data_IF_053924030507
#
_entry.id   IF_053924030507
#
_cell.length_a   1.000
_cell.length_b   1.000
_cell.length_c   1.000
_cell.angle_alpha   90.00
_cell.angle_beta   90.00
_cell.angle_gamma   90.00
#
_symmetry.space_group_name_H-M   'P 1'
#
loop_
_entity.id
_entity.type
_entity.pdbx_description
1 polymer ?
#
# COMPACT_ATOMS: atom_id res chain seq x y z
N UNK A 1 -10.21 -18.85 13.46
CA UNK A 1 -9.19 -18.68 12.82
C UNK A 1 -8.70 -17.77 14.79
N UNK A 2 -6.91 -17.82 14.95
CA UNK A 2 -6.54 -17.34 16.27
C UNK A 2 -5.41 -16.48 15.52
N UNK A 3 -5.70 -15.25 15.30
CA UNK A 3 -4.85 -14.26 14.76
C UNK A 3 -3.81 -13.50 15.96
N UNK A 4 -2.40 -13.78 15.39
CA UNK A 4 -1.54 -13.30 16.85
C UNK A 4 -0.35 -12.21 16.12
N UNK A 5 0.24 -11.45 16.93
CA UNK A 5 1.02 -10.57 16.07
C UNK A 5 2.88 -11.46 16.45
N UNK A 6 3.32 -11.32 15.30
CA UNK A 6 4.74 -11.56 14.90
C UNK A 6 5.68 -10.98 14.61
N UNK A 7 7.17 -10.34 14.86
CA UNK A 7 7.67 -10.06 14.00
C UNK A 7 8.03 -10.38 12.94
N UNK A 8 8.33 -9.63 11.78
CA UNK A 8 8.10 -10.16 9.68
C UNK A 8 9.80 -11.22 9.99
N UNK A 9 10.84 -11.52 10.97
CA UNK A 9 12.00 -11.91 10.39
C UNK A 9 12.08 -13.17 11.46
N UNK A 10 10.71 -13.17 11.95
CA UNK A 10 10.48 -14.47 12.91
C UNK A 10 9.63 -15.43 12.59
N UNK A 11 8.59 -15.02 11.43
CA UNK A 11 7.56 -15.41 10.44
C UNK A 11 8.01 -16.89 10.28
N UNK A 12 9.02 -16.98 9.49
CA UNK A 12 9.55 -18.44 8.97
C UNK A 12 9.72 -19.58 9.79
N UNK A 13 10.54 -18.91 10.87
CA UNK A 13 10.56 -19.65 11.67
C UNK A 13 9.62 -20.24 12.87
N UNK A 14 8.52 -19.62 13.01
CA UNK A 14 7.49 -19.88 13.34
C UNK A 14 6.26 -20.70 12.79
N UNK A 15 6.75 -20.74 11.75
CA UNK A 15 5.79 -21.68 10.19
C UNK A 15 6.43 -23.15 10.59
N UNK A 16 7.86 -22.85 10.13
CA UNK A 16 8.65 -24.28 10.51
C UNK A 16 8.28 -25.15 11.95
N UNK A 17 7.78 -24.44 12.98
CA UNK A 17 7.70 -24.80 14.20
C UNK A 17 6.90 -25.36 14.42
N UNK A 18 5.87 -24.90 13.51
CA UNK A 18 4.00 -25.36 13.26
C UNK A 18 2.98 -24.68 14.60
N UNK A 19 3.85 -23.57 14.90
CA UNK A 19 3.43 -22.51 16.04
C UNK A 19 2.15 -21.81 15.05
N UNK A 20 2.28 -21.29 14.29
CA UNK A 20 1.60 -20.66 13.35
C UNK A 20 0.86 -21.68 11.42
N UNK A 21 0.14 -21.40 11.37
CA UNK A 21 -0.45 -22.31 9.99
C UNK A 21 -0.56 -21.46 8.76
N UNK A 22 -0.04 -19.94 8.71
CA UNK A 22 -0.12 -19.15 7.91
C UNK A 22 0.51 -17.26 8.14
N UNK A 23 0.61 -16.93 7.49
CA UNK A 23 1.04 -15.19 7.64
C UNK A 23 0.75 -14.52 6.34
N UNK A 24 0.80 -13.10 6.61
CA UNK A 24 0.63 -12.23 6.14
C UNK A 24 1.59 -11.15 6.30
N UNK A 25 2.73 -10.83 5.18
CA UNK A 25 3.75 -10.48 5.47
C UNK A 25 4.32 -9.44 4.19
N UNK A 26 5.30 -8.93 4.14
CA UNK A 26 6.26 -8.36 2.80
C UNK A 26 7.10 -8.99 2.79
N UNK A 27 7.59 -8.71 1.54
CA UNK A 27 9.02 -9.45 1.17
C UNK A 27 9.89 -8.74 1.78
N UNK A 28 11.27 -9.73 1.89
CA UNK A 28 11.63 -11.34 1.34
C UNK A 28 11.19 -12.14 2.14
N UNK A 29 10.42 -12.26 3.31
CA UNK A 29 9.63 -13.03 4.36
C UNK A 29 9.16 -14.38 3.66
N UNK A 30 8.15 -13.96 2.61
CA UNK A 30 7.16 -14.64 1.57
C UNK A 30 8.04 -15.96 1.11
N UNK A 31 9.19 -15.25 0.32
CA UNK A 31 10.18 -16.19 -0.49
C UNK A 31 11.00 -16.53 0.17
N UNK A 32 11.14 -16.68 1.85
CA UNK A 32 12.22 -17.37 2.04
C UNK A 32 11.73 -18.84 2.68
N UNK A 33 10.18 -18.56 2.94
CA UNK A 33 9.12 -19.45 3.43
C UNK A 33 9.58 -20.66 1.99
N UNK A 34 9.19 -20.00 0.59
CA UNK A 34 8.90 -20.93 -0.72
C UNK A 34 10.24 -21.33 -0.75
N UNK A 35 11.15 -20.97 -0.84
CA UNK A 35 12.65 -21.15 -1.15
C UNK A 35 13.07 -22.16 -0.18
N UNK A 36 12.26 -22.38 1.57
CA UNK A 36 13.11 -23.56 2.17
C UNK A 36 11.82 -24.68 1.89
N UNK A 37 10.80 -24.75 0.64
CA UNK A 37 9.74 -25.53 0.76
C UNK A 37 8.99 -26.08 2.23
N UNK A 38 8.95 -24.66 3.19
CA UNK A 38 7.95 -24.80 3.77
C UNK A 38 6.87 -24.17 4.17
N UNK A 39 6.57 -23.58 3.06
CA UNK A 39 5.62 -23.25 2.48
C UNK A 39 5.24 -22.35 1.30
N UNK A 40 3.79 -22.18 1.08
CA UNK A 40 3.24 -21.55 -0.60
C UNK A 40 2.64 -20.39 -0.49
N UNK A 41 3.09 -19.18 -1.00
CA UNK A 41 2.01 -18.04 -1.69
C UNK A 41 0.77 -18.58 -2.25
N UNK A 42 -0.54 -18.35 -1.16
CA UNK A 42 -1.70 -18.18 -1.73
C UNK A 42 -2.30 -17.06 -2.55
N UNK A 43 -2.10 -16.01 -2.60
CA UNK A 43 -2.50 -14.98 -3.49
C UNK A 43 -1.27 -13.51 -2.70
N UNK A 44 -1.24 -12.53 -3.36
CA UNK A 44 -0.09 -11.69 -3.54
C UNK A 44 -1.05 -10.12 -2.93
N UNK A 45 -0.34 -9.63 -2.27
CA UNK A 45 -1.57 -8.01 -2.21
C UNK A 45 -2.14 -7.41 -3.27
N UNK A 46 -1.22 -7.39 -4.29
CA UNK A 46 -1.48 -7.11 -5.76
C UNK A 46 -2.90 -7.32 -5.96
N UNK A 47 -2.94 -8.98 -6.11
CA UNK A 47 -3.93 -9.85 -6.42
C UNK A 47 -5.13 -9.68 -5.34
N UNK A 48 -5.13 -9.00 -4.58
CA UNK A 48 -6.03 -9.04 -3.29
C UNK A 48 -7.26 -7.41 -3.99
N UNK A 49 -6.11 -6.47 -4.14
CA UNK A 49 -6.28 -5.12 -4.48
C UNK A 49 -5.47 -4.68 -5.64
N UNK A 50 -5.96 -4.75 -6.74
CA UNK A 50 -4.46 -3.95 -8.03
C UNK A 50 -4.14 -2.59 -7.44
N UNK A 51 -2.92 -2.31 -7.80
CA UNK A 51 -2.28 -1.06 -7.07
C UNK A 51 -2.54 -0.26 -6.16
N UNK A 52 -2.78 -0.98 -5.10
CA UNK A 52 -3.33 -0.75 -3.27
C UNK A 52 -2.17 0.24 -3.01
N UNK A 53 -2.99 0.97 -1.88
CA UNK A 53 -1.87 2.08 -1.30
C UNK A 53 -1.22 1.19 0.00
N UNK A 54 -0.16 1.17 0.43
CA UNK A 54 0.55 0.35 1.32
C UNK A 54 1.64 1.35 2.03
N UNK A 55 3.04 1.31 1.91
CA UNK A 55 3.60 2.21 2.93
C UNK A 55 3.50 3.53 2.55
N UNK A 56 3.73 4.43 3.93
CA UNK A 56 3.49 5.52 4.05
C UNK A 56 4.59 6.17 4.29
N UNK A 57 5.15 7.76 4.29
CA UNK A 57 5.82 8.41 4.49
C UNK A 57 5.59 9.24 5.43
N UNK A 58 5.12 9.37 6.52
CA UNK A 58 4.85 10.03 7.86
C UNK A 58 5.93 10.63 8.56
N UNK A 59 5.40 12.03 9.23
CA UNK A 59 6.33 12.72 9.92
C UNK A 59 5.28 13.20 10.89
N UNK A 60 6.11 13.44 12.06
CA UNK A 60 5.40 14.24 13.42
C UNK A 60 5.14 15.63 12.63
N UNK A 61 3.24 16.44 12.97
CA UNK A 61 3.24 17.21 12.50
C UNK A 61 4.13 18.46 12.90
N UNK A 62 4.30 18.47 14.66
CA UNK A 62 4.88 19.52 15.25
C UNK A 62 6.43 19.68 14.41
N UNK A 63 6.72 18.14 13.94
CA UNK A 63 8.24 18.61 13.44
C UNK A 63 8.31 19.12 11.70
N UNK A 64 7.08 19.21 11.10
CA UNK A 64 6.84 19.39 9.60
C UNK A 64 6.57 21.10 9.97
N UNK A 65 5.93 21.51 11.39
CA UNK A 65 5.84 23.20 11.27
C UNK A 65 7.21 23.76 11.38
N UNK A 66 7.69 23.16 12.13
CA UNK A 66 9.77 23.40 12.87
C UNK A 66 10.57 23.57 11.36
N UNK A 67 10.58 22.40 10.28
CA UNK A 67 11.73 21.97 9.41
C UNK A 67 10.43 21.87 8.13
N UNK A 68 9.52 23.02 7.73
CA UNK A 68 8.43 22.82 6.31
C UNK A 68 9.38 22.64 4.80
N UNK A 69 10.55 23.60 4.76
CA UNK A 69 11.69 23.75 3.70
C UNK A 69 12.26 21.88 3.97
N UNK A 70 12.71 21.69 4.77
CA UNK A 70 13.38 20.03 4.86
C UNK A 70 12.67 18.85 4.59
N UNK A 71 11.01 19.28 5.07
CA UNK A 71 10.30 18.35 4.77
C UNK A 71 9.75 18.59 2.83
N UNK A 72 9.77 19.48 2.25
CA UNK A 72 9.52 19.46 1.29
C UNK A 72 10.79 18.51 0.29
N UNK A 73 12.20 19.25 1.13
CA UNK A 73 13.03 18.63 0.16
C UNK A 73 13.12 17.26 -0.14
N UNK A 74 12.93 16.85 1.23
CA UNK A 74 12.62 15.54 1.37
C UNK A 74 11.63 14.84 0.71
N UNK A 75 10.25 15.36 0.50
CA UNK A 75 9.50 14.68 -0.58
C UNK A 75 9.79 14.79 -1.66
N UNK A 76 10.51 15.49 -2.38
CA UNK A 76 11.48 15.74 -3.50
C UNK A 76 12.48 14.74 -4.20
N UNK A 77 13.13 14.88 -2.45
CA UNK A 77 14.31 13.69 -2.78
C UNK A 77 13.38 11.81 -3.35
N UNK A 78 12.32 11.91 -2.43
CA UNK A 78 11.80 10.91 -2.49
C UNK A 78 10.81 10.52 -3.58
N UNK A 79 10.23 11.82 -4.24
CA UNK A 79 9.98 11.71 -5.75
C UNK A 79 10.74 11.02 -6.87
N UNK A 80 12.07 11.90 -6.89
CA UNK A 80 13.04 11.76 -7.52
C UNK A 80 13.55 10.32 -7.38
N UNK A 81 13.72 9.66 -6.27
CA UNK A 81 14.28 8.05 -6.18
C UNK A 81 13.47 7.44 -6.25
N UNK A 82 12.09 7.69 -6.29
CA UNK A 82 11.01 6.10 -6.70
C UNK A 82 10.50 6.36 -8.23
N UNK A 83 10.87 7.44 -8.70
CA UNK A 83 10.89 7.37 -10.57
C UNK A 83 12.22 7.19 -10.69
N UNK A 84 12.97 7.18 -10.18
CA UNK A 84 14.49 6.27 -10.71
C UNK A 84 14.28 4.75 -10.82
N UNK A 85 13.86 4.27 -9.10
CA UNK A 85 13.79 3.33 -9.04
C UNK A 85 12.49 2.06 -9.45
N UNK A 86 11.89 2.70 -10.20
CA UNK A 86 10.86 2.26 -11.23
C UNK A 86 11.25 2.04 -12.44
N UNK A 87 12.15 2.32 -13.01
CA UNK A 87 12.62 2.30 -14.41
C UNK A 87 13.52 0.64 -14.20
N UNK A 88 12.88 -0.04 -15.60
CA UNK A 88 13.04 -1.58 -15.27
C UNK A 88 14.92 -1.78 -15.26
N UNK A 89 15.32 -1.15 -16.28
CA UNK A 89 17.15 -1.26 -16.14
C UNK A 89 17.82 -0.39 -14.70
N UNK A 90 17.00 -0.05 -13.73
CA UNK A 90 17.43 0.68 -12.41
C UNK A 90 17.64 -0.84 -11.44
N UNK A 91 16.42 -1.61 -11.63
CA UNK A 91 16.08 -2.22 -10.71
C UNK A 91 17.02 -3.17 -9.51
N UNK A 92 17.89 -4.13 -11.05
CA UNK A 92 18.99 -4.47 -10.43
C UNK A 92 19.63 -4.05 -9.01
N UNK A 93 20.32 -2.57 -9.82
CA UNK A 93 20.82 -2.08 -8.71
C UNK A 93 20.36 -1.19 -7.55
N UNK A 94 19.30 -1.46 -7.63
CA UNK A 94 18.50 -1.44 -6.15
C UNK A 94 18.32 -2.85 -5.67
N UNK A 95 18.27 -3.93 -5.83
CA UNK A 95 18.27 -5.19 -5.51
C UNK A 95 19.95 -4.43 -4.60
N UNK A 96 20.99 -4.72 -5.47
CA UNK A 96 22.29 -4.58 -4.68
C UNK A 96 22.46 -3.77 -3.87
N UNK A 97 21.82 -2.55 -3.82
CA UNK A 97 22.19 -1.47 -2.58
C UNK A 97 21.09 -2.01 -0.88
N UNK A 98 19.87 -2.60 -1.58
CA UNK A 98 19.13 -3.01 -0.46
C UNK A 98 19.01 -4.47 0.21
N UNK A 99 19.97 -5.17 -0.28
CA UNK A 99 20.44 -6.28 -0.11
C UNK A 99 21.79 -6.24 0.75
N UNK A 100 22.48 -5.29 0.58
CA UNK A 100 23.62 -5.22 1.93
C UNK A 100 23.65 -5.52 3.10
N UNK A 101 24.37 -5.43 4.15
CA UNK A 101 24.65 -5.75 5.48
C UNK A 101 23.94 -4.55 6.26
N UNK A 102 24.37 -3.22 5.71
CA UNK A 102 23.91 -2.32 6.11
C UNK A 102 22.26 -1.87 6.46
N UNK A 103 21.65 -2.57 5.42
CA UNK A 103 20.10 -2.67 5.03
C UNK A 103 19.60 -4.30 5.55
N UNK A 104 18.92 -4.82 4.32
CA UNK A 104 17.97 -5.92 4.45
C UNK A 104 18.79 -6.97 5.36
N UNK A 105 20.19 -6.86 4.48
CA UNK A 105 21.32 -8.36 4.87
C UNK A 105 20.36 -9.36 4.54
N UNK A 106 20.13 -9.75 3.33
CA UNK A 106 19.48 -11.11 2.38
C UNK A 106 19.98 -10.67 1.27
N UNK A 107 20.27 -12.34 0.81
CA UNK A 107 20.66 -12.42 -0.37
C UNK A 107 19.97 -12.29 -1.57
N UNK A 108 20.58 -11.20 -2.71
CA UNK A 108 20.24 -10.79 -3.94
C UNK A 108 19.12 -11.13 -4.70
N UNK A 109 19.03 -12.55 -4.80
CA UNK A 109 18.14 -13.53 -5.84
C UNK A 109 16.92 -13.34 -4.78
N UNK A 110 16.91 -13.34 -3.87
CA UNK A 110 15.55 -13.17 -2.56
C UNK A 110 15.14 -12.30 -2.65
N UNK A 111 15.94 -10.49 -3.06
CA UNK A 111 15.48 -9.65 -2.64
C UNK A 111 14.58 -9.11 -4.16
N UNK A 112 15.60 -9.86 -5.50
CA UNK A 112 15.14 -9.38 -6.82
C UNK A 112 13.74 -9.97 -6.88
N UNK A 113 13.24 -10.95 -5.89
CA UNK A 113 11.82 -11.45 -6.41
C UNK A 113 10.87 -10.65 -6.19
N UNK A 114 11.10 -9.26 -5.13
CA UNK A 114 10.04 -8.46 -4.99
C UNK A 114 10.44 -7.18 -5.67
N UNK A 115 11.68 -6.94 -6.59
CA UNK A 115 12.00 -5.46 -7.10
C UNK A 115 11.88 -5.99 -8.86
N UNK A 116 11.87 -7.53 -9.35
CA UNK A 116 11.94 -7.28 -11.00
C UNK A 116 10.90 -7.16 -11.73
N UNK A 117 9.76 -7.28 -10.83
CA UNK A 117 8.41 -7.65 -11.32
C UNK A 117 7.91 -9.28 -11.58
N UNK A 118 8.57 -10.32 -11.02
CA UNK A 118 8.32 -12.14 -11.21
C UNK A 118 7.98 -12.08 -9.94
N UNK A 119 7.22 -13.17 -9.71
CA UNK A 119 6.64 -13.59 -8.29
C UNK A 119 6.60 -15.18 -8.19
N UNK A 120 7.37 -16.16 -7.27
CA UNK A 120 7.21 -17.18 -7.06
C UNK A 120 6.40 -17.53 -5.93
N UNK A 121 5.13 -18.47 -6.14
CA UNK A 121 4.05 -19.38 -5.14
C UNK A 121 4.39 -20.22 -4.35
N UNK A 122 5.37 -21.29 -5.35
CA UNK A 122 5.76 -22.61 -4.29
C UNK A 122 7.44 -22.77 -4.90
N UNK A 123 8.17 -23.63 -3.76
CA UNK A 123 9.35 -24.06 -4.70
C UNK A 123 9.26 -24.91 -6.09
N UNK A 124 8.65 -25.61 -6.19
CA UNK A 124 8.53 -26.32 -7.17
C UNK A 124 7.64 -25.79 -8.40
N UNK A 125 7.16 -24.85 -8.72
CA UNK A 125 7.05 -23.39 -9.97
C UNK A 125 7.74 -22.47 -10.15
N UNK A 126 7.77 -22.75 -11.27
CA UNK A 126 8.01 -21.45 -12.11
C UNK A 126 7.83 -20.23 -11.88
N UNK A 127 8.81 -19.21 -11.45
CA UNK A 127 8.12 -17.51 -11.30
C UNK A 127 7.40 -17.15 -12.43
N UNK A 128 6.85 -16.23 -11.95
CA UNK A 128 5.37 -15.94 -13.29
C UNK A 128 5.42 -14.28 -13.25
N UNK A 129 5.47 -13.60 -14.43
CA UNK A 129 5.34 -12.50 -14.20
C UNK A 129 4.25 -11.82 -13.41
N UNK A 130 4.89 -10.73 -12.68
CA UNK A 130 3.97 -9.84 -11.75
C UNK A 130 4.73 -7.90 -11.59
N UNK A 131 4.19 -7.38 -12.82
CA UNK A 131 5.15 -6.70 -12.98
C UNK A 131 4.86 -5.21 -12.26
N UNK A 132 3.81 -5.18 -11.57
CA UNK A 132 2.88 -3.78 -10.91
C UNK A 132 3.09 -4.44 -9.02
N UNK A 133 3.65 -6.11 -8.77
CA UNK A 133 3.95 -6.55 -7.55
C UNK A 133 4.61 -5.17 -6.62
N UNK A 134 5.04 -4.67 -7.24
CA UNK A 134 5.79 -3.09 -6.50
C UNK A 134 5.88 -2.05 -7.00
N UNK A 135 5.23 -1.26 -7.06
CA UNK A 135 5.17 0.08 -7.71
C UNK A 135 5.42 1.54 -7.19
N UNK A 136 6.91 1.68 -7.49
CA UNK A 136 7.20 2.88 -7.00
C UNK A 136 6.94 4.38 -6.70
N UNK A 137 6.38 4.43 -8.43
CA UNK A 137 6.14 5.81 -8.77
C UNK A 137 4.88 5.88 -10.08
N UNK A 138 4.78 4.68 -11.36
CA UNK A 138 3.70 4.55 -11.91
C UNK A 138 2.65 4.85 -11.05
N UNK A 139 1.43 5.15 -11.85
CA UNK A 139 0.09 5.28 -11.26
C UNK A 139 -0.07 6.03 -10.13
N UNK A 140 0.70 7.48 -9.95
CA UNK A 140 0.79 7.99 -9.02
C UNK A 140 0.59 7.41 -7.57
N UNK A 141 1.49 5.77 -7.55
CA UNK A 141 1.71 4.99 -6.65
C UNK A 141 2.15 5.96 -5.13
N UNK A 142 2.84 7.82 -5.48
CA UNK A 142 2.94 8.13 -3.93
C UNK A 142 2.16 9.24 -3.79
N UNK A 143 1.18 9.38 -4.48
CA UNK A 143 0.16 10.42 -4.39
C UNK A 143 -0.48 9.98 -2.98
N UNK A 144 -0.74 10.96 -2.02
CA UNK A 144 -1.42 10.28 -0.22
C UNK A 144 -2.70 10.79 -1.21
N UNK A 145 -3.44 9.65 -1.70
CA UNK A 145 -4.50 9.90 -1.62
C UNK A 145 -5.62 9.68 -0.52
N UNK A 146 -6.48 10.58 -0.09
CA UNK A 146 -7.95 10.26 0.94
C UNK A 146 -8.44 8.95 0.83
N UNK A 147 -9.02 8.74 -0.31
CA UNK A 147 -9.56 7.61 -0.53
C UNK A 147 -8.63 6.45 -0.16
N UNK A 148 -7.41 6.46 0.04
CA UNK A 148 -7.03 5.19 0.04
C UNK A 148 -7.02 5.13 2.33
N UNK A 149 -6.83 6.32 2.69
CA UNK A 149 -6.55 6.57 3.99
C UNK A 149 -7.58 6.34 4.17
N UNK A 150 -9.24 6.87 3.68
CA UNK A 150 -10.24 6.55 3.99
C UNK A 150 -10.89 5.55 4.43
N UNK A 151 -10.49 4.33 3.39
CA UNK A 151 -10.31 2.68 2.83
C UNK A 151 -9.80 2.09 4.22
N UNK A 152 -8.41 2.71 4.78
CA UNK A 152 -7.88 2.06 5.81
C UNK A 152 -9.05 2.32 7.38
N UNK A 153 -9.13 3.64 7.46
CA UNK A 153 -9.86 3.78 8.60
C UNK A 153 -11.40 2.96 8.66
N UNK A 154 -11.89 2.89 7.24
CA UNK A 154 -12.88 2.08 7.46
C UNK A 154 -13.08 0.84 7.66
N UNK A 155 -12.22 -0.21 7.52
CA UNK A 155 -11.91 -1.50 8.00
C UNK A 155 -11.27 -1.53 9.29
N UNK A 156 -10.77 -0.24 9.78
CA UNK A 156 -10.54 -0.33 11.07
C UNK A 156 -11.46 -0.63 11.91
N UNK A 157 -12.30 0.54 11.52
CA UNK A 157 -13.83 0.75 11.86
C UNK A 157 -14.28 -0.96 11.51
N UNK A 158 -14.36 -1.72 10.67
CA UNK A 158 -14.97 -2.64 10.59
C UNK A 158 -14.30 -4.41 11.42
N UNK A 159 -13.30 -4.01 11.73
CA UNK A 159 -12.46 -4.56 12.83
C UNK A 159 -12.36 -4.48 14.23
N UNK A 160 -13.49 -3.57 14.17
CA UNK A 160 -13.62 -3.01 15.83
C UNK A 160 -12.25 -2.86 16.50
N UNK A 161 -11.54 -1.95 15.74
CA UNK A 161 -9.94 -1.20 15.90
C UNK A 161 -10.21 0.25 16.56
N UNK A 162 -11.30 0.83 16.26
CA UNK A 162 -12.02 2.41 16.28
C UNK A 162 -13.00 2.12 17.44
N UNK A 163 -13.71 2.79 18.55
CA UNK A 163 -14.76 2.40 19.44
C UNK A 163 -15.64 3.84 19.03
N UNK A 164 -15.06 4.94 18.46
CA UNK A 164 -15.44 6.33 18.84
C UNK A 164 -16.04 6.70 17.16
N UNK A 165 -17.26 6.88 17.17
CA UNK A 165 -17.55 7.43 15.73
C UNK A 165 -16.67 8.51 15.46
N UNK A 166 -16.29 8.33 13.98
CA UNK A 166 -16.02 10.04 13.41
C UNK A 166 -15.72 9.78 12.06
N UNK A 167 -16.13 10.90 11.45
CA UNK A 167 -16.09 11.42 9.80
C UNK A 167 -15.13 10.50 9.56
N UNK A 168 -15.11 9.81 8.12
CA UNK A 168 -13.81 9.11 7.76
C UNK A 168 -13.24 9.89 7.00
N UNK A 169 -14.03 10.30 6.01
CA UNK A 169 -12.87 10.99 4.90
C UNK A 169 -12.28 12.66 5.54
N UNK A 170 -13.18 13.12 6.92
CA UNK A 170 -12.50 14.44 6.87
C UNK A 170 -11.47 13.51 8.19
N UNK A 171 -11.31 12.74 9.02
CA UNK A 171 -10.39 11.79 9.71
C UNK A 171 -9.21 11.92 8.64
N UNK A 172 -9.33 11.38 7.58
CA UNK A 172 -8.54 10.86 6.28
C UNK A 172 -7.68 12.47 5.42
N UNK A 173 -8.55 13.20 5.50
CA UNK A 173 -7.87 14.79 5.03
C UNK A 173 -7.04 15.37 6.26
N UNK A 174 -6.93 15.02 7.72
CA UNK A 174 -6.43 15.52 8.94
C UNK A 174 -4.68 14.61 9.16
N UNK A 175 -4.39 13.98 8.30
CA UNK A 175 -3.10 12.83 8.23
C UNK A 175 -2.51 12.98 7.03
N UNK A 176 -3.41 12.28 5.89
CA UNK A 176 -3.05 12.32 4.69
C UNK A 176 -2.28 13.84 3.92
N UNK A 177 -1.41 14.42 3.35
CA UNK A 177 -1.05 15.59 2.89
C UNK A 177 -1.33 15.58 1.09
N UNK A 178 -2.03 15.80 0.80
CA UNK A 178 -1.53 15.95 -0.79
C UNK A 178 -1.44 17.29 -1.19
N UNK A 179 -1.15 17.96 -0.40
CA UNK A 179 -0.74 19.74 -0.67
C UNK A 179 0.26 19.61 -0.60
N UNK A 180 0.91 19.07 0.26
CA UNK A 180 2.44 19.06 0.58
C UNK A 180 3.14 18.12 -0.84
N UNK A 181 2.69 16.85 -1.34
CA UNK A 181 2.84 15.98 -2.58
C UNK A 181 2.96 17.28 -3.49
N UNK A 182 1.93 18.07 -3.76
CA UNK A 182 1.97 18.78 -5.17
C UNK A 182 2.88 20.03 -5.14
N UNK A 183 3.26 20.57 -3.79
CA UNK A 183 4.38 21.75 -3.66
C UNK A 183 5.64 21.25 -4.03
N UNK A 184 5.94 19.68 -3.38
CA UNK A 184 7.07 19.05 -4.26
C UNK A 184 7.18 18.66 -5.60
N UNK A 185 6.04 18.20 -5.91
CA UNK A 185 5.81 17.81 -7.27
C UNK A 185 5.69 19.28 -8.35
N UNK A 186 5.50 20.14 -8.08
CA UNK A 186 5.31 21.14 -9.14
C UNK A 186 6.63 21.82 -8.86
N UNK A 187 7.41 21.99 -7.27
CA UNK A 187 8.97 21.78 -7.82
C UNK A 187 10.03 21.70 -8.33
N UNK A 188 9.46 20.22 -8.61
CA UNK A 188 10.16 19.29 -9.86
C UNK A 188 9.58 19.46 -10.86
N UNK A 189 8.81 20.06 -11.48
CA UNK A 189 7.98 19.56 -13.09
C UNK A 189 7.49 18.77 -12.88
N UNK A 190 7.06 17.71 -12.41
CA UNK A 190 6.58 16.74 -12.12
C UNK A 190 4.78 16.37 -12.46
N UNK A 191 4.29 15.87 -12.96
CA UNK A 191 2.69 15.37 -13.32
C UNK A 191 1.98 15.29 -11.62
N UNK A 192 0.89 15.83 -11.57
CA UNK A 192 -0.04 15.34 -9.88
C UNK A 192 -1.10 15.18 -10.10
N UNK A 193 -1.94 14.31 -9.54
CA UNK A 193 -3.41 14.67 -9.61
C UNK A 193 -3.89 16.00 -8.76
N UNK A 194 -4.95 16.94 -9.52
CA UNK A 194 -5.49 17.84 -8.78
C UNK A 194 -7.00 17.49 -8.02
N UNK A 195 -7.14 16.25 -8.12
CA UNK A 195 -7.98 15.45 -6.99
C UNK A 195 -7.51 15.16 -5.79
N UNK A 196 -7.99 15.00 -4.65
CA UNK A 196 -8.03 14.26 -3.04
C UNK A 196 -8.44 12.78 -3.47
N UNK A 197 -9.59 12.81 -4.01
CA UNK A 197 -10.46 11.00 -3.81
C UNK A 197 -10.08 10.87 -5.29
N UNK A 198 -10.83 9.35 -5.20
CA UNK A 198 -11.41 8.62 -6.33
C UNK A 198 -11.74 7.56 -5.59
N UNK A 199 -12.98 6.76 -6.63
CA UNK A 199 -13.66 5.58 -6.39
C UNK A 199 -12.46 4.44 -6.47
N UNK A 200 -12.35 3.39 -5.51
CA UNK A 200 -11.28 2.46 -5.74
C UNK A 200 -12.52 0.95 -6.23
N UNK A 201 -11.55 0.61 -6.73
CA UNK A 201 -12.16 -0.98 -7.31
C UNK A 201 -13.05 -0.89 -8.59
N UNK A 202 -13.06 -0.08 -9.45
CA UNK A 202 -14.02 0.15 -10.64
C UNK A 202 -13.33 0.28 -11.89
N UNK A 203 -12.08 0.38 -11.87
CA UNK A 203 -11.25 0.37 -13.16
C UNK A 203 -10.12 -1.32 -13.25
N UNK A 204 -10.80 -1.97 -13.45
CA UNK A 204 -10.24 -3.74 -14.26
C UNK A 204 -9.30 -3.37 -15.02
N UNK A 205 -8.78 -2.38 -15.62
CA UNK A 205 -8.00 -2.09 -17.03
C UNK A 205 -7.50 -0.82 -16.65
N UNK A 206 -5.96 -0.32 -17.24
CA UNK A 206 -5.20 0.48 -17.69
C UNK A 206 -6.31 1.39 -17.69
N UNK A 207 -6.08 2.37 -17.32
CA UNK A 207 -6.55 3.76 -17.52
C UNK A 207 -6.01 5.43 -17.16
N UNK A 208 -6.65 6.88 -17.62
CA UNK A 208 -5.92 7.90 -17.78
C UNK A 208 -6.44 8.52 -16.40
N UNK A 209 -5.70 9.29 -15.83
CA UNK A 209 -6.53 9.77 -14.88
C UNK A 209 -6.13 11.58 -15.72
N UNK A 210 -7.73 12.27 -15.39
CA UNK A 210 -7.44 13.34 -16.51
C UNK A 210 -7.72 14.55 -15.46
N UNK A 211 -7.81 14.29 -14.12
CA UNK A 211 -8.44 15.43 -13.27
C UNK A 211 -6.51 15.45 -12.55
N UNK A 212 -5.50 16.00 -13.24
CA UNK A 212 -4.01 15.93 -12.91
C UNK A 212 -3.67 17.00 -14.00
N UNK A 213 -2.62 17.53 -13.38
CA UNK A 213 -2.19 19.15 -14.23
C UNK A 213 -1.73 18.25 -15.52
N UNK A 214 -1.66 17.59 -15.56
CA UNK A 214 -1.08 16.83 -17.15
C UNK A 214 -1.68 15.01 -16.87
N UNK A 215 -2.44 14.73 -18.32
CA UNK A 215 -2.86 13.16 -17.98
C UNK A 215 -1.62 12.13 -17.49
N UNK A 216 -1.92 11.44 -16.61
CA UNK A 216 -1.23 10.24 -15.61
C UNK A 216 -2.07 9.14 -16.47
N UNK A 217 -1.19 8.33 -16.28
CA UNK A 217 -1.24 6.66 -16.68
C UNK A 217 -1.41 6.28 -15.38
N UNK A 218 -2.74 5.49 -15.29
CA UNK A 218 -3.04 4.56 -14.19
C UNK A 218 -2.95 3.47 -14.22
N UNK A 219 -3.04 2.39 -13.64
CA UNK A 219 -3.35 1.09 -13.19
C UNK A 219 -4.36 0.55 -12.92
N UNK A 220 -4.73 -0.64 -13.11
CA UNK A 220 -6.37 -1.10 -12.28
C UNK A 220 -6.35 -0.87 -10.98
N UNK A 221 -7.31 -0.82 -10.42
CA UNK A 221 -7.87 -0.75 -9.00
C UNK A 221 -8.67 -1.83 -8.12
N UNK A 222 -8.90 -2.77 -9.41
CA UNK A 222 -9.93 -3.84 -9.20
C UNK A 222 -10.13 -4.78 -7.58
N UNK A 223 -10.83 -4.39 -6.65
CA UNK A 223 -10.56 -5.76 -5.33
C UNK A 223 -10.76 -7.30 -6.09
N UNK A 224 -10.18 -8.28 -5.92
CA UNK A 224 -10.36 -9.31 -5.99
C UNK A 224 -11.55 -9.92 -6.16
N UNK A 225 -12.41 -9.55 -4.90
CA UNK A 225 -13.89 -10.26 -5.29
C UNK A 225 -14.95 -8.89 -5.53
N UNK A 226 -14.54 -8.19 -7.19
CA UNK A 226 -15.45 -7.44 -7.50
C UNK A 226 -16.39 -6.18 -6.33
N UNK A 227 -15.62 -6.12 -5.38
CA UNK A 227 -16.05 -5.06 -4.83
C UNK A 227 -15.51 -3.18 -5.32
N UNK A 228 -16.54 -2.71 -4.63
CA UNK A 228 -16.26 -1.01 -4.78
C UNK A 228 -16.05 -0.26 -3.85
N UNK A 229 -14.67 0.87 -3.30
CA UNK A 229 -14.74 1.34 -2.42
C UNK A 229 -15.89 2.76 -2.93
N UNK A 230 -16.56 3.29 -2.42
CA UNK A 230 -16.93 4.95 -2.88
C UNK A 230 -16.16 5.88 -1.17
N UNK A 231 -15.51 6.47 -1.39
CA UNK A 231 -15.20 7.27 0.00
C UNK A 231 -15.85 8.03 0.79
N UNK A 232 -17.11 8.74 -0.49
CA UNK A 232 -18.29 9.67 0.24
C UNK A 232 -19.50 8.42 0.66
N UNK A 233 -19.10 7.39 0.90
CA UNK A 233 -20.05 6.37 1.14
C UNK A 233 -19.44 5.20 2.02
N UNK A 234 -18.25 6.08 2.90
CA UNK A 234 -17.41 4.98 3.40
C UNK A 234 -18.18 3.94 4.78
N UNK A 235 -19.52 4.82 5.48
CA UNK A 235 -20.07 4.24 6.23
C UNK A 235 -20.81 3.42 6.15
N UNK A 236 -21.56 3.28 4.62
CA UNK A 236 -22.13 2.62 4.37
C UNK A 236 -21.65 1.12 3.90
N UNK A 237 -20.63 1.09 3.29
CA UNK A 237 -19.40 0.22 2.67
C UNK A 237 -19.30 -0.44 3.91
N UNK A 238 -18.68 -0.40 5.14
CA UNK A 238 -18.06 -0.97 6.11
C UNK A 238 -19.07 -1.46 7.34
N UNK A 239 -20.64 -0.63 6.65
CA UNK A 239 -21.60 -1.25 7.50
C UNK A 239 -22.87 -2.54 6.58
N UNK A 240 -21.91 -2.59 5.18
CA UNK A 240 -22.38 -3.69 4.38
C UNK A 240 -21.85 -4.65 4.36
N UNK A 241 -20.68 -5.41 5.16
CA UNK A 241 -20.27 -6.46 5.34
C UNK A 241 -20.83 -7.56 6.01
N UNK A 242 -21.09 -9.04 5.45
CA UNK A 242 -21.04 -9.40 6.30
C UNK A 242 -20.60 -9.93 7.53
N UNK A 243 -19.32 -10.18 7.30
CA UNK A 243 -17.85 -10.12 8.47
C UNK A 243 -17.83 -8.78 8.71
N UNK A 244 -17.91 -8.41 10.25
CA UNK A 244 -17.22 -7.32 10.86
C UNK A 244 -18.00 -7.50 12.23
N UNK A 245 -16.74 -6.53 12.91
CA UNK A 245 -16.83 -6.57 14.90
C UNK A 245 -16.54 -5.27 14.96
N UNK A 246 -17.68 -4.68 14.41
CA UNK A 246 -18.04 -3.36 14.95
C UNK A 246 -17.99 -3.23 16.49
N UNK A 247 -17.39 -2.01 17.11
CA UNK A 247 -17.06 -1.60 18.40
C UNK A 247 -18.38 -0.04 18.27
N UNK A 248 -18.51 0.04 17.02
CA UNK A 248 -19.81 1.36 16.95
C UNK A 248 -20.63 0.66 16.51
N UNK A 249 -21.92 1.71 17.09
CA UNK A 249 -22.93 1.43 16.32
C UNK A 249 -23.14 1.79 14.62
N UNK A 250 -23.89 1.00 13.51
CA UNK A 250 -24.21 1.45 12.14
C UNK A 250 -24.56 2.33 12.11
N UNK A 251 -25.99 2.91 12.94
CA UNK A 251 -26.19 4.36 13.01
C UNK A 251 -26.03 5.45 13.17
N UNK A 252 -24.72 5.26 14.48
CA UNK A 252 -23.91 6.15 14.75
C UNK A 252 -22.85 6.03 13.81
N UNK A 253 -22.37 5.14 13.23
CA UNK A 253 -20.84 5.65 11.76
C UNK A 253 -22.44 6.33 10.90
N UNK A 254 -23.08 5.60 10.59
CA UNK A 254 -23.58 6.30 9.14
C UNK A 254 -23.85 7.97 9.67
N UNK A 255 -24.17 7.77 10.38
CA UNK A 255 -24.54 9.60 11.36
C UNK A 255 -23.50 10.43 11.02
N UNK A 256 -22.29 10.04 11.24
CA UNK A 256 -21.18 10.95 11.62
C UNK A 256 -20.67 10.60 9.86
N UNK A 257 -21.17 10.06 8.80
CA UNK A 257 -20.75 10.03 7.44
C UNK A 257 -21.46 10.42 6.26
N UNK A 258 -22.53 11.34 7.27
CA UNK A 258 -23.76 11.32 5.94
C UNK A 258 -23.34 13.10 5.61
#
# INVERSE_FOLDING_TARGET
VRLIVIPPPQMVANLKAGNIVGYCVGEPWNERAVEAGIGRTLITNYEIWNNNPEKVFGVNLEWHEKNPRTHQALIMALLEATQWMDQPENRMEVVGLIAQKSYVNAPDEVVKMSMTGTFKYAKDEEPRPLPDFNVFYRYAANFPWLSHAAWFISQMYRWGQLEQPANILQTAGSIYRPDLYRQAAKALGVPYPTIDVKKEGINAKPWTLKEATSPIAMGPDHFFDGGVFDPAKSGEYVTGFSVKNLKVTPEALLKANS
#
